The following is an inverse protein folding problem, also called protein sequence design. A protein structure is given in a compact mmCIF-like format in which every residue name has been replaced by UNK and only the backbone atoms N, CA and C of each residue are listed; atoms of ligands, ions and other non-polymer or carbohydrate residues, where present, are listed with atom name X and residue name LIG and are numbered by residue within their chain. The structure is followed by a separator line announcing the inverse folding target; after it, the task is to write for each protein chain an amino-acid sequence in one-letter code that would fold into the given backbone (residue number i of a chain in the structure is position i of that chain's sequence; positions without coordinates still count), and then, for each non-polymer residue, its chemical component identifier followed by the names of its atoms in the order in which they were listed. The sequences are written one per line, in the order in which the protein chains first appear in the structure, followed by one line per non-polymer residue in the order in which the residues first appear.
data_IF_198577428737
#
_entry.id   IF_198577428737
#
_cell.length_a   1.000
_cell.length_b   1.000
_cell.length_c   1.000
_cell.angle_alpha   90.00
_cell.angle_beta   90.00
_cell.angle_gamma   90.00
#
_symmetry.space_group_name_H-M   'P 1'
#
loop_
_entity.id
_entity.type
_entity.pdbx_description
1 polymer ?
#
# COMPACT_ATOMS: atom_id res chain seq x y z
N UNK A 1 -4.85 7.74 -0.58
CA UNK A 1 -3.91 7.28 0.28
C UNK A 1 -3.95 7.22 1.97
N UNK A 2 -4.58 8.45 2.36
CA UNK A 2 -4.90 8.81 3.66
C UNK A 2 -5.53 7.95 4.38
N UNK A 3 -6.16 8.27 3.60
CA UNK A 3 -8.04 7.56 4.27
C UNK A 3 -8.41 5.92 3.72
N UNK A 4 -6.63 5.68 3.36
CA UNK A 4 -6.85 3.84 2.84
C UNK A 4 -6.07 3.42 4.23
N UNK A 5 -4.90 4.20 4.49
CA UNK A 5 -4.31 4.41 5.99
C UNK A 5 -5.15 3.98 7.16
N UNK A 6 -5.84 5.26 6.97
CA UNK A 6 -7.25 5.20 8.40
C UNK A 6 -7.75 4.24 8.46
N UNK A 7 -8.33 3.52 7.38
CA UNK A 7 -9.48 2.48 7.14
C UNK A 7 -8.15 0.81 7.20
N UNK A 8 -7.26 1.15 7.06
CA UNK A 8 -6.33 0.05 7.84
C UNK A 8 -5.85 -0.23 8.74
N UNK A 9 -5.35 1.14 9.72
CA UNK A 9 -5.47 0.91 11.13
C UNK A 9 -6.61 0.99 11.94
N UNK A 10 -8.16 1.25 11.19
CA UNK A 10 -8.88 0.87 11.88
C UNK A 10 -9.18 -0.48 12.22
N UNK A 11 -9.03 -1.46 11.36
CA UNK A 11 -9.17 -2.83 11.19
C UNK A 11 -8.21 -3.54 11.86
N UNK A 12 -7.06 -3.04 11.49
CA UNK A 12 -5.71 -4.14 12.12
C UNK A 12 -5.07 -3.05 13.10
N UNK A 13 -5.63 -2.13 13.91
CA UNK A 13 -4.56 -1.49 14.72
C UNK A 13 -3.28 -1.11 14.48
N UNK A 14 -2.21 -0.88 15.13
CA UNK A 14 -1.02 -0.37 15.21
C UNK A 14 -0.62 -0.65 13.47
N UNK A 15 -0.04 0.19 12.74
CA UNK A 15 0.42 -0.48 11.12
C UNK A 15 1.56 -0.25 11.20
N UNK A 16 2.47 -0.10 12.45
CA UNK A 16 4.34 -0.44 11.87
C UNK A 16 4.20 -2.14 12.21
N UNK A 17 5.77 -2.08 10.82
CA UNK A 17 5.77 -3.79 10.30
C UNK A 17 4.79 -4.57 10.07
N UNK A 18 3.47 -4.08 10.01
CA UNK A 18 2.44 -4.98 8.83
C UNK A 18 2.51 -4.68 7.16
N UNK A 19 1.93 -5.45 6.89
CA UNK A 19 2.19 -5.74 5.53
C UNK A 19 1.00 -5.62 4.64
N UNK A 20 0.76 -4.64 3.63
CA UNK A 20 -0.25 -5.02 2.84
C UNK A 20 -0.08 -5.49 1.04
N UNK A 21 -0.79 -5.58 0.17
CA UNK A 21 -0.70 -5.81 -1.01
C UNK A 21 -1.43 -5.39 -2.32
N UNK A 22 -0.81 -4.50 -3.24
CA UNK A 22 -1.53 -3.75 -4.31
C UNK A 22 -1.70 -4.67 -5.14
N UNK A 23 -2.65 -4.96 -5.44
CA UNK A 23 -2.70 -5.75 -6.89
C UNK A 23 -3.84 -4.93 -8.19
N UNK A 24 -3.00 -5.37 -9.05
CA UNK A 24 -3.45 -4.81 -10.63
C UNK A 24 -3.05 -3.49 -11.25
N UNK A 25 -2.43 -2.20 -11.42
CA UNK A 25 -1.81 -1.56 -12.08
C UNK A 25 -0.95 -0.93 -11.31
N UNK A 26 0.31 -1.23 -10.95
CA UNK A 26 1.17 -1.04 -10.34
C UNK A 26 1.59 0.22 -10.65
N UNK A 27 1.19 0.85 -12.09
CA UNK A 27 1.74 2.18 -12.72
C UNK A 27 1.19 3.60 -12.31
N UNK A 28 -0.13 3.21 -11.91
CA UNK A 28 -0.96 4.51 -11.44
C UNK A 28 -0.68 4.81 -10.20
N UNK A 29 -1.26 6.46 -10.56
CA UNK A 29 -1.13 6.97 -9.01
C UNK A 29 -1.67 6.99 -7.80
N UNK A 30 -2.46 5.54 -7.90
CA UNK A 30 -3.18 5.26 -6.41
C UNK A 30 -1.95 4.34 -5.74
N UNK A 31 -1.35 3.40 -6.65
CA UNK A 31 -0.50 2.54 -6.06
C UNK A 31 1.03 3.12 -5.53
N UNK A 32 1.13 4.09 -6.84
CA UNK A 32 2.74 5.38 -6.26
C UNK A 32 2.43 5.86 -4.84
N UNK A 33 1.15 6.66 -4.54
CA UNK A 33 0.13 7.21 -3.56
C UNK A 33 0.54 6.03 -2.48
N UNK A 34 0.41 5.13 -2.68
CA UNK A 34 0.10 3.85 -1.45
C UNK A 34 1.67 3.34 -1.04
N UNK A 35 2.27 3.29 -2.03
CA UNK A 35 3.82 2.67 -1.69
C UNK A 35 3.73 4.34 -0.88
N UNK A 36 3.88 5.43 -1.00
CA UNK A 36 4.99 6.52 -0.41
C UNK A 36 3.96 6.25 1.08
N UNK A 37 2.89 6.06 1.38
CA UNK A 37 2.01 6.30 2.20
C UNK A 37 2.98 4.88 3.04
N UNK A 38 3.25 4.08 2.50
CA UNK A 38 3.81 2.61 3.14
C UNK A 38 5.38 2.90 3.90
N UNK A 39 5.89 3.13 3.42
CA UNK A 39 7.26 4.46 3.45
C UNK A 39 7.30 4.67 4.62
N UNK A 40 5.89 5.73 4.71
CA UNK A 40 5.38 6.84 6.19
C UNK A 40 5.02 6.43 7.07
N UNK A 41 4.55 5.57 6.98
CA UNK A 41 3.73 4.36 8.07
C UNK A 41 4.68 3.30 8.56
N UNK A 42 5.22 2.66 8.00
CA UNK A 42 6.41 1.96 8.34
C UNK A 42 5.86 0.56 7.67
N UNK A 43 5.05 0.52 7.16
CA UNK A 43 4.35 -1.01 6.14
C UNK A 43 5.19 -1.16 5.11
N UNK A 44 4.93 -2.61 5.45
CA UNK A 44 5.37 -3.49 3.88
C UNK A 44 4.42 -3.29 2.56
N UNK A 45 5.13 -2.51 2.01
CA UNK A 45 3.94 -2.66 0.57
C UNK A 45 4.88 -4.08 -0.17
N UNK A 46 3.74 -4.97 -0.94
CA UNK A 46 4.18 -5.59 -1.71
C UNK A 46 3.58 -5.03 -3.12
N UNK A 47 4.26 -5.22 -4.60
CA UNK A 47 3.10 -4.41 -5.61
C UNK A 47 2.92 -5.87 -6.51
N UNK A 48 1.85 -6.44 -6.29
CA UNK A 48 1.57 -7.09 -7.03
C UNK A 48 0.91 -7.17 -8.85
N UNK A 49 1.56 -7.44 -9.66
CA UNK A 49 0.89 -7.03 -10.93
C UNK A 49 1.03 -8.24 -12.10
N UNK A 50 0.65 -8.15 -13.55
CA UNK A 50 0.85 -8.97 -14.60
C UNK A 50 2.03 -8.71 -14.87
N UNK A 51 2.91 -9.16 -15.95
CA UNK A 51 4.41 -8.78 -16.31
C UNK A 51 4.40 -7.86 -16.85
N UNK A 52 3.71 -7.38 -17.90
CA UNK A 52 3.29 -6.24 -18.43
C UNK A 52 3.76 -5.36 -17.81
N UNK A 53 3.30 -5.25 -16.85
CA UNK A 53 3.12 -3.55 -15.74
C UNK A 53 4.30 -4.21 -14.22
N UNK A 54 5.13 -4.79 -14.77
CA UNK A 54 6.33 -5.25 -13.61
C UNK A 54 7.19 -3.78 -14.02
#
# INVERSE_FOLDING_TARGET
MLADYLTFKEVVGDLRGKKIVFAGDIKNNVARSLMIGAAFFGVHIVMCCPKAQW
#
